data_IF_360950908348
#
_entry.id   IF_360950908348
#
_cell.length_a   1.000
_cell.length_b   1.000
_cell.length_c   1.000
_cell.angle_alpha   90.00
_cell.angle_beta   90.00
_cell.angle_gamma   90.00
#
_symmetry.space_group_name_H-M   'P 1'
#
loop_
_entity.id
_entity.type
_entity.pdbx_description
1 polymer ?
#
# COMPACT_ATOMS: atom_id res chain seq x y z
N UNK A 1 -11.29 -0.21 -10.92
CA UNK A 1 -10.48 0.72 -11.55
C UNK A 1 -9.00 0.26 -12.09
N UNK A 2 -8.76 0.36 -13.03
CA UNK A 2 -7.84 -0.25 -14.33
C UNK A 2 -6.03 -0.17 -12.97
N UNK A 3 -5.34 -0.81 -12.47
CA UNK A 3 -4.19 -0.70 -11.87
C UNK A 3 -3.26 0.25 -12.88
N UNK A 4 -2.75 1.83 -12.59
CA UNK A 4 -1.83 2.66 -13.41
C UNK A 4 -0.73 1.67 -13.91
N UNK A 5 -0.21 2.81 -14.91
CA UNK A 5 1.35 2.17 -15.75
C UNK A 5 2.49 2.41 -14.43
N UNK A 6 3.45 1.51 -14.47
CA UNK A 6 4.59 1.80 -13.51
C UNK A 6 4.92 2.97 -13.51
N UNK A 7 5.59 3.33 -13.19
CA UNK A 7 6.34 4.75 -12.71
C UNK A 7 8.13 4.82 -13.46
N UNK A 8 8.28 3.49 -14.06
CA UNK A 8 9.33 3.27 -14.69
C UNK A 8 9.12 2.33 -15.36
N UNK A 9 10.66 1.94 -16.32
CA UNK A 9 10.78 0.85 -17.07
C UNK A 9 11.03 -0.96 -16.29
N UNK A 10 10.17 -1.45 -15.74
CA UNK A 10 9.32 -2.53 -15.00
C UNK A 10 8.06 -2.37 -15.03
N UNK A 11 7.43 -3.99 -14.51
CA UNK A 11 6.42 -4.83 -14.73
C UNK A 11 5.58 -4.12 -13.63
N UNK A 12 4.31 -3.62 -13.54
CA UNK A 12 3.39 -3.84 -12.11
C UNK A 12 3.79 -5.01 -11.36
N UNK A 13 3.88 -6.09 -12.57
CA UNK A 13 3.07 -8.05 -11.99
C UNK A 13 3.85 -8.85 -13.01
N UNK A 14 4.33 -10.21 -12.71
CA UNK A 14 4.25 -10.85 -13.62
C UNK A 14 3.62 -12.06 -13.23
N UNK A 15 3.20 -12.93 -14.48
CA UNK A 15 2.21 -13.88 -13.83
C UNK A 15 2.90 -15.12 -14.30
N UNK A 16 3.51 -16.02 -13.11
CA UNK A 16 3.96 -17.30 -13.88
C UNK A 16 3.17 -18.57 -13.21
N UNK A 17 2.23 -19.48 -14.00
CA UNK A 17 1.65 -20.09 -13.99
C UNK A 17 0.66 -19.27 -12.85
N UNK A 18 0.28 -19.91 -11.56
CA UNK A 18 -1.08 -19.24 -10.91
C UNK A 18 -0.20 -18.61 -9.93
N UNK A 19 1.28 -18.30 -10.05
CA UNK A 19 1.44 -17.12 -8.96
C UNK A 19 1.36 -15.73 -9.63
N UNK A 20 1.29 -15.17 -8.75
CA UNK A 20 1.36 -13.39 -9.51
C UNK A 20 2.46 -13.07 -8.61
N UNK A 21 3.43 -12.48 -9.34
CA UNK A 21 4.57 -12.00 -8.64
C UNK A 21 4.30 -10.04 -9.17
N UNK A 22 4.36 -9.60 -7.52
CA UNK A 22 4.09 -7.81 -8.15
C UNK A 22 5.59 -7.22 -7.06
N UNK A 23 5.67 -6.02 -8.69
CA UNK A 23 7.12 -4.85 -7.91
C UNK A 23 6.58 -4.38 -6.55
N UNK A 24 7.21 -3.72 -6.45
CA UNK A 24 7.18 -3.02 -5.22
C UNK A 24 6.06 -1.86 -5.17
N UNK A 25 5.58 -1.52 -4.65
CA UNK A 25 4.27 -0.62 -4.17
C UNK A 25 4.77 0.55 -3.76
N UNK A 26 5.15 1.40 -4.13
CA UNK A 26 4.46 2.65 -3.34
C UNK A 26 3.58 3.91 -3.63
N UNK A 27 3.18 4.72 -2.52
CA UNK A 27 2.28 6.01 -2.37
C UNK A 27 2.45 6.58 -2.95
N UNK A 28 2.60 6.88 -4.67
CA UNK A 28 2.88 7.83 -5.88
C UNK A 28 1.63 7.71 -6.44
N UNK A 29 0.63 8.94 -6.60
CA UNK A 29 -0.15 9.00 -7.29
C UNK A 29 0.44 9.30 -8.77
N UNK A 30 0.08 8.42 -10.25
CA UNK A 30 0.34 8.67 -11.34
C UNK A 30 -0.43 9.99 -12.26
N UNK A 31 -1.51 9.99 -11.95
CA UNK A 31 -2.08 11.08 -12.40
C UNK A 31 -1.37 12.26 -11.59
N UNK A 32 -1.60 12.39 -10.60
CA UNK A 32 -1.03 14.09 -10.02
C UNK A 32 0.44 14.27 -10.09
N UNK A 33 1.31 12.91 -10.23
CA UNK A 33 2.43 12.85 -10.58
C UNK A 33 3.35 13.12 -8.76
N UNK A 34 2.61 13.17 -7.96
CA UNK A 34 3.51 12.93 -6.23
C UNK A 34 2.69 11.84 -5.29
N UNK A 35 4.22 12.24 -4.00
CA UNK A 35 3.52 11.45 -2.77
C UNK A 35 2.29 11.99 -2.90
N UNK A 36 1.85 10.28 -1.94
CA UNK A 36 0.36 10.91 -0.65
C UNK A 36 1.06 11.22 0.65
N UNK A 37 0.80 12.04 0.75
CA UNK A 37 1.56 12.89 2.01
C UNK A 37 0.25 13.23 3.04
N UNK A 38 -0.70 13.07 3.04
CA UNK A 38 -2.11 13.17 3.93
C UNK A 38 -3.45 12.56 2.71
N UNK A 39 -4.19 12.70 3.95
CA UNK A 39 -6.04 12.17 3.70
C UNK A 39 -6.54 12.56 2.46
N UNK A 40 -6.15 14.49 2.37
CA UNK A 40 -7.16 14.81 1.20
C UNK A 40 -6.33 14.30 0.20
N UNK A 41 -4.84 13.67 -0.47
CA UNK A 41 -4.78 13.06 -1.46
C UNK A 41 -5.53 11.69 -2.15
N UNK A 42 -6.37 11.34 -0.73
CA UNK A 42 -6.97 10.09 -1.26
C UNK A 42 -8.60 10.41 -1.71
N UNK A 43 -9.14 9.22 -2.27
CA UNK A 43 -10.51 9.59 -2.78
C UNK A 43 -11.27 8.99 -1.29
N UNK A 44 -12.78 9.75 -1.78
CA UNK A 44 -13.33 9.41 -0.24
C UNK A 44 -13.90 8.67 0.14
N UNK A 45 -13.74 7.79 -0.45
CA UNK A 45 -13.98 6.14 0.25
C UNK A 45 -13.08 5.82 1.41
N UNK A 46 -11.71 6.21 0.61
CA UNK A 46 -10.41 5.73 2.02
C UNK A 46 -10.59 6.70 2.93
N UNK A 47 -10.82 7.89 2.71
CA UNK A 47 -10.98 8.74 3.83
C UNK A 47 -11.93 8.01 5.19
N UNK A 48 -13.28 7.76 4.42
CA UNK A 48 -14.18 7.26 5.34
C UNK A 48 -13.71 6.01 5.98
N UNK A 49 -13.22 5.18 5.51
CA UNK A 49 -11.88 4.23 5.70
C UNK A 49 -11.16 3.67 6.58
N UNK A 50 -10.69 5.35 6.80
CA UNK A 50 -9.53 5.11 7.27
C UNK A 50 -10.10 6.25 9.07
N UNK A 51 -11.45 6.90 8.92
CA UNK A 51 -12.00 7.47 9.88
C UNK A 51 -12.51 6.56 10.66
N UNK A 52 -12.63 5.20 10.14
CA UNK A 52 -13.26 4.19 11.15
C UNK A 52 -12.50 3.26 12.15
N UNK A 53 -10.68 3.17 11.53
CA UNK A 53 -9.77 3.10 12.13
C UNK A 53 -9.18 4.44 13.39
N UNK A 54 -10.02 5.49 13.19
CA UNK A 54 -9.30 6.68 14.32
C UNK A 54 -8.49 7.73 13.73
N UNK A 55 -8.61 8.02 12.09
CA UNK A 55 -7.29 8.70 11.34
C UNK A 55 -8.73 9.51 11.13
N UNK A 56 -8.51 11.07 11.01
CA UNK A 56 -9.58 11.57 11.41
C UNK A 56 -9.37 13.06 10.35
N UNK A 57 -8.55 13.94 11.18
CA UNK A 57 -7.93 15.03 10.17
C UNK A 57 -6.22 15.10 9.84
N UNK A 58 -5.40 14.47 10.59
CA UNK A 58 -4.47 14.80 10.29
C UNK A 58 -3.65 16.02 11.66
N UNK A 59 -4.51 16.06 12.50
CA UNK A 59 -4.35 17.29 13.11
C UNK A 59 -4.20 17.33 14.57
N UNK A 60 -4.41 16.42 15.08
CA UNK A 60 -4.43 15.89 16.37
C UNK A 60 -2.81 15.40 16.51
N UNK A 61 -2.26 15.56 18.18
CA UNK A 61 -0.97 15.33 18.10
C UNK A 61 -0.74 13.72 17.40
N UNK A 62 -1.41 12.38 17.92
CA UNK A 62 -0.74 10.64 17.38
C UNK A 62 -1.09 10.93 15.91
N UNK A 63 -2.34 11.57 15.56
CA UNK A 63 -2.91 11.84 13.96
C UNK A 63 -1.99 12.47 12.98
N UNK A 64 -1.33 13.49 13.22
CA UNK A 64 -0.25 14.20 12.99
C UNK A 64 0.67 13.38 12.62
N UNK A 65 1.21 12.52 13.02
CA UNK A 65 2.56 11.76 13.45
C UNK A 65 1.70 10.86 12.58
N UNK A 66 1.08 10.00 12.79
CA UNK A 66 0.54 8.48 11.64
C UNK A 66 -0.07 8.75 10.70
N UNK A 67 -0.59 10.20 10.10
CA UNK A 67 -1.73 10.81 8.88
C UNK A 67 -0.49 9.98 7.46
N UNK A 68 0.35 10.36 7.65
CA UNK A 68 1.11 10.54 6.27
C UNK A 68 1.60 8.69 5.94
N UNK A 69 1.68 8.19 7.04
CA UNK A 69 1.93 6.56 6.84
C UNK A 69 0.68 6.20 6.87
N UNK A 70 -0.29 6.25 7.47
CA UNK A 70 -1.81 5.63 7.47
C UNK A 70 -2.33 5.90 5.58
N UNK A 71 -2.01 7.32 5.52
CA UNK A 71 -2.54 8.33 4.04
C UNK A 71 -1.57 6.49 2.73
N UNK A 72 -0.86 6.59 3.28
CA UNK A 72 0.27 5.66 2.05
C UNK A 72 -0.23 4.59 2.16
N UNK A 73 -0.33 3.71 3.66
CA UNK A 73 -0.32 2.70 3.41
C UNK A 73 -2.04 2.22 3.04
N UNK A 74 -2.86 2.92 3.03
CA UNK A 74 -4.15 2.81 2.21
C UNK A 74 -3.99 2.86 0.31
N UNK A 75 -3.65 4.08 0.28
CA UNK A 75 -2.67 3.83 -1.41
C UNK A 75 -1.82 2.69 -1.90
N UNK A 76 -1.17 2.27 -1.49
CA UNK A 76 -0.27 1.22 -1.36
C UNK A 76 -1.20 0.03 -1.26
N UNK A 77 -2.04 -0.47 -0.24
CA UNK A 77 -2.73 -1.80 -0.11
C UNK A 77 -3.29 -1.80 -1.36
N UNK A 78 -4.56 -0.70 -2.06
CA UNK A 78 -5.73 -0.22 -2.06
C UNK A 78 -5.23 -0.83 -3.99
N UNK A 79 -3.69 -0.44 -4.17
CA UNK A 79 -2.80 -0.37 -5.91
C UNK A 79 -2.54 -1.48 -5.64
N UNK A 80 -2.29 -2.68 -4.77
CA UNK A 80 -2.35 -3.98 -4.87
C UNK A 80 -3.17 -4.89 -5.09
N UNK A 81 -4.49 -4.07 -4.46
CA UNK A 81 -6.12 -4.70 -4.95
C UNK A 81 -6.01 -4.61 -6.03
N UNK A 82 -5.84 -3.54 -6.69
CA UNK A 82 -6.32 -3.15 -8.15
C UNK A 82 -5.67 -4.08 -8.58
N UNK A 83 -3.94 -4.68 -8.73
CA UNK A 83 -3.13 -5.09 -9.45
C UNK A 83 -3.48 -6.59 -9.58
N UNK A 84 -4.51 -7.19 -7.85
CA UNK A 84 -4.37 -8.53 -8.13
C UNK A 84 -6.03 -8.72 -8.69
N UNK A 85 -6.69 -7.38 -8.93
CA UNK A 85 -8.14 -7.80 -9.59
C UNK A 85 -8.26 -7.86 -11.05
N UNK A 86 -7.41 -7.11 -11.57
CA UNK A 86 -6.73 -6.72 -12.97
C UNK A 86 -6.20 -8.21 -13.75
N UNK A 87 -5.34 -8.78 -12.60
CA UNK A 87 -5.28 -10.25 -13.26
C UNK A 87 -6.20 -11.56 -12.87
N UNK A 88 -7.13 -11.03 -12.50
CA UNK A 88 -8.57 -12.28 -12.12
C UNK A 88 -8.47 -12.72 -10.87
N UNK A 89 -7.53 -12.04 -9.64
CA UNK A 89 -7.69 -12.67 -8.68
C UNK A 89 -8.61 -11.69 -7.64
N UNK A 90 -8.40 -11.82 -6.45
CA UNK A 90 -8.66 -11.25 -5.46
C UNK A 90 -7.88 -10.55 -4.25
N UNK A 91 -7.78 -9.75 -3.20
CA UNK A 91 -6.96 -9.39 -2.37
C UNK A 91 -6.40 -10.75 -1.50
N UNK A 92 -7.89 -11.49 -1.27
CA UNK A 92 -7.47 -12.76 -0.64
C UNK A 92 -6.16 -13.52 -0.95
N UNK A 93 -6.38 -13.64 -1.93
CA UNK A 93 -5.42 -14.49 -2.62
C UNK A 93 -3.80 -13.93 -2.56
N UNK A 94 -3.65 -12.63 -2.19
CA UNK A 94 -2.36 -12.52 -1.89
C UNK A 94 -2.17 -13.11 -0.49
N UNK A 95 -0.96 -13.95 -0.42
CA UNK A 95 -0.41 -14.78 0.62
C UNK A 95 0.93 -14.19 1.50
N UNK A 96 1.72 -13.54 0.74
CA UNK A 96 2.96 -12.58 1.19
C UNK A 96 3.05 -11.24 0.76
N UNK A 97 3.29 -10.78 1.90
CA UNK A 97 3.85 -9.30 1.70
C UNK A 97 5.43 -9.07 2.51
N UNK A 98 6.32 -8.15 1.62
CA UNK A 98 7.22 -7.67 1.92
C UNK A 98 7.49 -6.44 2.39
N UNK A 99 7.66 -5.46 3.48
CA UNK A 99 6.82 -4.91 3.90
C UNK A 99 8.03 -3.29 4.21
N UNK A 100 8.83 -2.45 3.79
CA UNK A 100 10.01 -1.49 3.67
C UNK A 100 9.36 -0.24 4.27
N UNK A 101 10.29 0.14 5.42
CA UNK A 101 9.47 1.19 6.33
C UNK A 101 10.72 1.86 6.69
N UNK A 102 10.50 3.87 6.10
CA UNK A 102 11.67 4.36 6.74
C UNK A 102 11.47 4.37 7.47
N UNK A 103 10.70 4.36 8.85
CA UNK A 103 10.58 4.54 10.14
C UNK A 103 9.52 3.66 10.51
N UNK A 104 10.09 2.57 12.07
CA UNK A 104 9.64 1.39 11.91
C UNK A 104 8.35 2.01 13.13
N UNK A 105 8.08 3.06 13.43
CA UNK A 105 7.36 3.91 14.66
C UNK A 105 6.40 3.62 13.60
N UNK A 106 6.04 3.77 12.41
CA UNK A 106 4.86 3.77 11.40
C UNK A 106 4.28 2.36 11.25
N UNK A 107 5.05 1.75 11.42
CA UNK A 107 4.10 0.23 11.06
C UNK A 107 2.73 -0.29 12.14
N UNK A 108 2.90 0.13 13.37
CA UNK A 108 1.25 0.40 13.70
C UNK A 108 0.39 1.03 12.96
N UNK A 109 0.42 1.74 12.98
CA UNK A 109 -0.33 3.08 11.85
C UNK A 109 -0.39 1.77 10.44
N UNK A 110 0.48 1.43 9.58
CA UNK A 110 0.41 0.70 8.59
C UNK A 110 -0.50 -0.61 8.80
N UNK A 111 -0.01 -1.56 9.97
CA UNK A 111 -1.17 -2.71 10.27
C UNK A 111 -2.24 -2.51 10.45
N UNK A 112 -2.80 -1.53 11.04
CA UNK A 112 -4.24 -1.06 11.00
C UNK A 112 -4.82 -0.88 10.01
N UNK A 113 -4.42 -0.40 8.94
CA UNK A 113 -4.84 0.04 7.50
C UNK A 113 -4.68 -1.81 6.88
N UNK A 114 -3.96 -2.32 7.17
CA UNK A 114 -3.51 -3.41 6.19
C UNK A 114 -5.28 -4.57 6.38
N UNK A 115 -5.30 -4.55 8.17
CA UNK A 115 -6.44 -5.03 8.01
C UNK A 115 -7.71 -4.85 7.44
N UNK A 116 -7.90 -3.76 6.81
CA UNK A 116 -8.69 -3.59 5.88
C UNK A 116 -8.61 -4.21 4.83
N UNK A 117 -7.85 -4.48 3.80
CA UNK A 117 -7.71 -5.07 3.26
C UNK A 117 -7.29 -6.72 3.24
N UNK A 118 -6.08 -6.80 4.27
CA UNK A 118 -6.02 -8.62 4.42
C UNK A 118 -6.36 -8.88 5.71
N UNK A 119 -7.87 -9.23 6.26
CA UNK A 119 -7.83 -9.46 7.61
C UNK A 119 -7.71 -10.90 7.75
N UNK A 120 -7.22 -11.71 7.36
CA UNK A 120 -6.62 -12.71 7.28
C UNK A 120 -4.76 -12.57 7.59
N UNK A 121 -4.33 -13.68 8.73
CA UNK A 121 -2.85 -14.03 8.48
C UNK A 121 -2.40 -14.18 6.72
N UNK A 122 -0.72 -13.71 6.69
CA UNK A 122 -0.31 -13.44 5.64
C UNK A 122 1.02 -13.99 6.18
N UNK A 123 1.51 -14.38 5.27
CA UNK A 123 3.66 -14.52 5.24
C UNK A 123 4.06 -12.85 5.18
N UNK A 124 4.80 -12.94 6.10
CA UNK A 124 4.88 -11.53 6.50
C UNK A 124 6.38 -11.12 6.94
N UNK A 125 7.20 -10.21 6.05
CA UNK A 125 8.56 -9.88 6.11
C UNK A 125 8.08 -8.39 6.69
N UNK A 126 8.65 -7.66 7.65
CA UNK A 126 8.96 -6.21 7.78
C UNK A 126 10.53 -5.79 8.12
N UNK A 127 10.87 -4.59 7.48
CA UNK A 127 12.34 -4.11 7.52
C UNK A 127 12.48 -2.64 7.53
N UNK A 128 13.56 -2.21 8.33
CA UNK A 128 13.40 -0.69 7.97
C UNK A 128 14.93 -0.29 7.19
N UNK A 129 14.53 0.46 6.63
CA UNK A 129 15.61 0.85 5.43
C UNK A 129 15.71 2.67 5.40
N UNK A 130 17.03 2.67 5.13
CA UNK A 130 17.52 4.03 5.13
C UNK A 130 16.54 4.97 3.74
N UNK A 131 16.62 4.32 3.17
CA UNK A 131 16.42 5.30 1.76
C UNK A 131 15.40 4.59 0.77
N UNK A 132 14.05 5.18 0.11
CA UNK A 132 13.12 4.82 -0.92
C UNK A 132 13.11 5.56 -2.17
N UNK A 133 13.16 5.16 -3.16
CA UNK A 133 12.73 6.02 -4.34
C UNK A 133 11.34 6.43 -4.36
N UNK A 134 10.95 7.61 -4.99
CA UNK A 134 11.57 8.73 -5.50
C UNK A 134 12.17 9.37 -4.08
N UNK A 135 11.74 9.45 -3.51
CA UNK A 135 12.34 10.54 -2.60
C UNK A 135 11.99 10.40 -0.75
N UNK A 136 12.43 11.52 0.27
CA UNK A 136 12.63 10.87 1.25
C UNK A 136 11.01 11.02 1.76
N UNK A 137 9.71 11.53 1.05
CA UNK A 137 8.34 11.78 1.22
C UNK A 137 8.05 10.22 1.30
N UNK A 138 8.13 9.28 0.59
CA UNK A 138 8.23 7.76 0.68
C UNK A 138 8.31 7.23 2.13
N UNK A 139 7.54 6.92 2.56
CA UNK A 139 7.86 6.24 4.19
C UNK A 139 7.41 4.93 4.12
N UNK A 140 6.82 4.02 3.06
CA UNK A 140 6.61 2.42 2.98
C UNK A 140 6.38 2.13 1.54
N UNK A 141 7.16 1.10 1.15
CA UNK A 141 7.01 0.14 -0.07
C UNK A 141 6.57 -1.17 0.75
N UNK A 142 5.43 -1.80 -0.68
CA UNK A 142 5.23 -3.49 -0.23
C UNK A 142 5.11 -3.67 -1.74
N UNK A 143 5.63 -4.70 -1.47
CA UNK A 143 5.87 -6.01 -2.46
C UNK A 143 5.02 -7.53 -1.81
N UNK A 144 4.04 -7.33 -2.98
CA UNK A 144 3.27 -8.66 -2.65
C UNK A 144 3.02 -9.65 -3.96
N UNK A 145 3.19 -10.65 -2.71
CA UNK A 145 2.74 -11.98 -4.09
C UNK A 145 1.08 -12.80 -4.12
N UNK A 146 0.74 -13.26 -4.95
CA UNK A 146 -0.77 -13.56 -5.03
C UNK A 146 -0.28 -14.78 -5.63
N UNK A 147 -1.37 -16.15 -4.89
CA UNK A 147 -1.59 -17.58 -5.46
C UNK A 147 -2.64 -17.17 -6.65
N UNK A 148 -3.02 -17.42 -7.78
CA UNK A 148 -4.62 -17.06 -8.73
C UNK A 148 -4.95 -18.44 -8.90
N UNK A 149 -6.21 -18.66 -8.53
CA UNK A 149 -7.00 -19.55 -8.86
C UNK A 149 -7.16 -20.06 -10.16
N UNK A 150 -6.95 -21.19 -11.28
CA UNK A 150 -7.34 -21.22 -12.38
C UNK A 150 -8.62 -20.81 -12.82
#
# INVERSE_FOLDING_TARGET
MAAGAPLANYLAAKRIGNMLYMSGVIAVDPAARKVVTSYSDLPLEAQTQLKTLGYVTGQMSVDIFEAPAAAQSWFVLNRIKDIVEAEGGQMKDVFKLVQYFRDLRHYPAYNRVRGLFCPEPVVSTVVEVSRMLPSDEVMIEVEATAFLQA
#
